data_IF_508066630473
#
_entry.id   IF_508066630473
#
_cell.length_a   1.000
_cell.length_b   1.000
_cell.length_c   1.000
_cell.angle_alpha   90.00
_cell.angle_beta   90.00
_cell.angle_gamma   90.00
#
_symmetry.space_group_name_H-M   'P 1'
#
loop_
_entity.id
_entity.type
_entity.pdbx_description
1 polymer ?
#
# COMPACT_ATOMS: atom_id res chain seq x y z
N UNK A 1 -12.53 15.39 12.75
CA UNK A 1 -13.62 15.32 12.73
C UNK A 1 -14.67 15.67 11.34
N UNK A 2 -15.39 14.52 10.99
CA UNK A 2 -15.87 14.15 9.60
C UNK A 2 -16.95 14.69 9.60
N UNK A 3 -16.85 16.21 8.40
CA UNK A 3 -18.11 16.98 8.10
C UNK A 3 -19.20 16.07 7.00
N UNK A 4 -20.35 15.43 7.91
CA UNK A 4 -21.25 15.01 7.48
C UNK A 4 -21.96 16.07 6.42
N UNK A 5 -22.39 15.29 5.45
CA UNK A 5 -23.25 15.93 4.03
C UNK A 5 -22.93 16.12 3.39
N UNK A 6 -21.90 15.18 2.74
CA UNK A 6 -21.41 15.00 1.11
C UNK A 6 -21.96 13.44 0.26
N UNK A 7 -22.86 13.18 -0.08
CA UNK A 7 -22.79 12.34 -1.17
C UNK A 7 -22.60 12.39 -2.19
N UNK A 8 -22.73 10.85 -2.58
CA UNK A 8 -23.07 10.85 -4.47
C UNK A 8 -23.55 11.48 -5.21
N UNK A 9 -24.87 11.36 -4.66
CA UNK A 9 -25.23 12.46 -5.34
C UNK A 9 -25.04 14.30 -5.98
N UNK A 10 -24.42 14.29 -4.84
CA UNK A 10 -24.30 15.52 -4.56
C UNK A 10 -22.73 16.24 -5.40
N UNK A 11 -21.58 15.22 -5.13
CA UNK A 11 -20.72 14.90 -6.19
C UNK A 11 -20.92 15.23 -7.53
N UNK A 12 -22.23 13.85 -8.14
CA UNK A 12 -22.33 14.05 -9.48
C UNK A 12 -23.00 15.61 -9.85
N UNK A 13 -23.69 16.34 -8.88
CA UNK A 13 -24.02 17.72 -9.15
C UNK A 13 -22.84 18.80 -9.42
N UNK A 14 -21.87 18.42 -8.07
CA UNK A 14 -20.77 19.39 -8.38
C UNK A 14 -19.70 19.15 -9.06
N UNK A 15 -19.45 17.94 -9.77
CA UNK A 15 -18.05 17.70 -10.78
C UNK A 15 -18.66 17.71 -12.17
N UNK A 16 -17.90 18.90 -12.74
CA UNK A 16 -18.46 20.27 -13.68
C UNK A 16 -17.97 18.73 -14.97
N UNK A 17 -18.37 19.07 -15.60
CA UNK A 17 -18.33 18.50 -17.53
C UNK A 17 -17.70 19.47 -18.41
N UNK A 18 -16.12 19.41 -17.65
CA UNK A 18 -15.07 19.88 -18.13
C UNK A 18 -13.79 19.17 -19.28
N UNK A 19 -12.91 19.53 -19.21
CA UNK A 19 -12.16 18.72 -20.12
C UNK A 19 -11.09 18.65 -19.22
N UNK A 20 -10.83 19.44 -18.54
CA UNK A 20 -10.05 18.87 -17.22
C UNK A 20 -10.39 17.49 -16.01
N UNK A 21 -11.53 17.41 -16.06
CA UNK A 21 -12.06 16.33 -15.32
C UNK A 21 -12.10 15.09 -15.92
N UNK A 22 -11.23 14.17 -15.87
CA UNK A 22 -11.51 12.59 -16.26
C UNK A 22 -13.00 12.07 -16.65
N UNK A 23 -13.21 11.29 -17.57
CA UNK A 23 -14.38 11.09 -17.98
C UNK A 23 -14.63 9.83 -17.10
N UNK A 24 -13.47 9.49 -16.75
CA UNK A 24 -13.43 8.01 -15.55
C UNK A 24 -14.17 8.73 -14.11
N UNK A 25 -14.07 9.33 -13.82
CA UNK A 25 -14.72 10.13 -12.35
C UNK A 25 -15.94 10.15 -12.72
N UNK A 26 -16.81 10.35 -13.71
CA UNK A 26 -18.22 10.86 -13.75
C UNK A 26 -18.69 9.12 -14.21
N UNK A 27 -18.18 8.33 -14.58
CA UNK A 27 -18.40 6.87 -14.56
C UNK A 27 -18.32 5.99 -13.50
N UNK A 28 -17.73 6.49 -12.76
CA UNK A 28 -17.60 6.34 -11.41
C UNK A 28 -18.55 6.59 -10.65
N UNK A 29 -18.68 7.84 -10.73
CA UNK A 29 -19.49 8.15 -9.92
C UNK A 29 -21.38 7.50 -10.40
N UNK A 30 -21.42 7.34 -11.56
CA UNK A 30 -22.51 6.45 -12.03
C UNK A 30 -22.71 4.95 -11.87
N UNK A 31 -21.52 4.25 -11.44
CA UNK A 31 -21.43 2.76 -10.84
C UNK A 31 -21.63 2.38 -9.73
N UNK A 32 -20.99 3.96 -9.25
CA UNK A 32 -21.00 3.32 -7.38
C UNK A 32 -22.43 3.96 -6.91
N UNK A 33 -23.30 2.98 -5.69
CA UNK A 33 -24.38 3.23 -5.31
C UNK A 33 -24.59 5.13 -4.77
N UNK A 34 -25.92 5.30 -4.96
CA UNK A 34 -25.64 6.44 -3.97
C UNK A 34 -25.95 6.83 -3.04
N UNK A 35 -25.91 5.69 -1.80
CA UNK A 35 -25.73 5.61 -0.44
C UNK A 35 -24.55 5.62 -0.20
N UNK A 36 -23.25 4.81 -1.12
CA UNK A 36 -22.03 4.95 -1.05
C UNK A 36 -21.43 5.66 -0.11
N UNK A 37 -20.63 5.39 0.98
CA UNK A 37 -20.15 6.56 1.60
C UNK A 37 -19.07 6.96 1.09
N UNK A 38 -18.80 8.26 1.34
CA UNK A 38 -18.08 9.30 0.72
C UNK A 38 -17.03 9.74 1.84
N UNK A 39 -15.63 9.83 1.62
CA UNK A 39 -14.90 9.40 2.49
C UNK A 39 -14.73 10.94 2.10
N UNK A 40 -15.01 11.73 3.36
CA UNK A 40 -14.87 13.63 3.47
C UNK A 40 -13.87 14.16 4.48
N UNK A 41 -13.16 15.04 4.44
CA UNK A 41 -12.52 16.06 5.26
C UNK A 41 -11.26 16.80 4.74
N UNK A 42 -11.27 18.40 5.76
CA UNK A 42 -10.73 19.54 5.12
C UNK A 42 -9.09 19.33 5.49
N UNK A 43 -8.50 19.58 4.68
CA UNK A 43 -7.09 20.06 4.91
C UNK A 43 -6.30 21.57 4.38
N UNK A 44 -5.91 21.89 4.96
CA UNK A 44 -4.80 23.26 4.24
C UNK A 44 -4.09 22.47 2.73
N UNK A 45 -4.09 23.29 1.59
CA UNK A 45 -3.87 22.66 0.20
C UNK A 45 -1.99 22.67 0.43
N UNK A 46 -1.38 23.66 0.98
CA UNK A 46 -0.14 23.09 0.48
C UNK A 46 -0.10 21.89 1.47
N UNK A 47 -0.53 21.61 2.53
CA UNK A 47 -0.40 20.25 3.32
C UNK A 47 -0.68 19.06 2.95
N UNK A 48 -1.68 19.35 1.74
CA UNK A 48 -2.43 18.05 1.39
C UNK A 48 -1.43 18.22 -0.28
N UNK A 49 -0.85 19.03 -0.84
CA UNK A 49 0.39 19.26 -1.64
C UNK A 49 1.43 18.36 -1.44
N UNK A 50 1.56 18.70 0.27
CA UNK A 50 3.19 17.96 0.19
C UNK A 50 2.82 16.51 0.92
N UNK A 51 1.77 16.18 1.30
CA UNK A 51 1.13 14.79 1.31
C UNK A 51 1.70 13.85 0.21
N UNK A 52 0.72 14.38 -0.78
CA UNK A 52 0.62 13.85 -1.98
C UNK A 52 1.88 13.31 -2.73
N UNK A 53 3.10 14.83 -2.91
CA UNK A 53 4.20 14.54 -3.53
C UNK A 53 4.97 13.60 -2.14
N UNK A 54 4.73 13.54 -1.29
CA UNK A 54 5.15 12.10 -0.45
C UNK A 54 4.53 11.17 -1.04
N UNK A 55 3.53 10.47 -1.61
CA UNK A 55 2.41 9.50 -1.62
C UNK A 55 3.44 8.62 -2.54
N UNK A 56 3.47 7.04 -2.48
CA UNK A 56 3.84 6.32 -3.09
C UNK A 56 3.00 5.94 -4.68
N UNK A 57 2.29 7.04 -4.64
CA UNK A 57 1.56 7.09 -5.88
C UNK A 57 1.63 8.30 -6.78
N UNK A 58 2.80 8.94 -6.27
CA UNK A 58 3.52 10.25 -6.60
C UNK A 58 3.77 10.08 -8.03
N UNK A 59 3.65 10.87 -8.90
CA UNK A 59 3.79 10.42 -10.74
C UNK A 59 2.58 9.62 -11.33
N UNK A 60 1.98 9.03 -11.05
CA UNK A 60 0.47 8.92 -11.59
C UNK A 60 -0.57 9.68 -12.04
N UNK A 61 -1.00 9.19 -13.43
CA UNK A 61 -1.76 10.07 -14.06
C UNK A 61 -3.13 10.54 -12.80
N UNK A 62 -3.28 12.04 -13.57
CA UNK A 62 -4.00 12.72 -12.34
C UNK A 62 -3.68 13.26 -11.03
N UNK A 63 -2.46 12.56 -10.34
CA UNK A 63 -2.08 13.29 -9.23
C UNK A 63 -1.42 14.71 -9.98
N UNK A 64 -0.71 14.94 -10.96
CA UNK A 64 -0.16 16.10 -11.33
C UNK A 64 -1.11 17.21 -11.32
N UNK A 65 -2.36 17.06 -11.76
CA UNK A 65 -3.53 17.99 -12.17
C UNK A 65 -3.81 18.14 -10.51
N UNK A 66 -4.13 17.33 -9.30
CA UNK A 66 -4.25 17.62 -7.72
C UNK A 66 -3.54 18.23 -7.05
N UNK A 67 -2.08 18.30 -7.49
CA UNK A 67 -0.88 18.81 -7.09
C UNK A 67 -0.88 20.86 -6.89
N UNK A 68 -0.84 20.40 -8.73
CA UNK A 68 -1.17 22.34 -9.43
C UNK A 68 -2.28 22.69 -8.82
N UNK A 69 -3.58 22.11 -8.86
CA UNK A 69 -4.27 23.30 -8.32
C UNK A 69 -4.48 23.53 -6.58
N UNK A 70 -3.73 22.72 -5.88
CA UNK A 70 -3.59 23.04 -5.05
C UNK A 70 -2.01 23.77 -4.40
N UNK A 71 -1.58 23.77 -4.97
CA UNK A 71 -0.16 24.79 -5.11
C UNK A 71 -0.60 26.51 -5.82
N UNK A 72 -1.87 26.63 -6.19
CA UNK A 72 -2.05 27.68 -6.76
C UNK A 72 -2.49 28.65 -4.79
N UNK A 73 -3.18 27.42 -4.54
CA UNK A 73 -3.67 28.08 -3.51
C UNK A 73 -3.30 28.33 -1.85
N UNK A 74 -1.94 27.82 -1.94
CA UNK A 74 -1.23 28.45 -0.49
C UNK A 74 -1.94 27.32 0.41
N UNK A 75 -1.70 27.91 1.38
CA UNK A 75 -2.24 27.79 2.85
C UNK A 75 -4.19 27.35 2.46
N UNK A 76 -4.31 28.20 2.01
CA UNK A 76 -6.62 27.91 2.08
C UNK A 76 -6.78 26.55 2.12
N UNK A 77 -7.96 26.83 3.00
CA UNK A 77 -8.48 25.51 3.12
C UNK A 77 -9.34 24.81 2.07
N UNK A 78 -8.89 23.59 1.87
CA UNK A 78 -9.94 22.51 0.85
C UNK A 78 -10.55 21.30 1.30
N UNK A 79 -11.83 21.60 0.71
CA UNK A 79 -12.67 20.44 0.99
C UNK A 79 -12.24 18.91 -0.02
N UNK A 80 -11.72 17.98 0.73
CA UNK A 80 -11.10 16.52 -0.21
C UNK A 80 -12.64 15.75 0.28
N UNK A 81 -12.84 14.63 -1.33
CA UNK A 81 -13.96 14.01 -1.04
C UNK A 81 -13.71 12.68 -1.92
N UNK A 82 -13.99 11.83 -1.39
CA UNK A 82 -13.15 10.56 -2.16
C UNK A 82 -14.45 9.28 -1.78
N UNK A 83 -14.05 8.77 -3.26
CA UNK A 83 -15.41 7.47 -3.55
C UNK A 83 -14.33 6.45 -3.99
N UNK A 84 -14.79 5.34 -3.79
CA UNK A 84 -14.16 4.27 -3.77
C UNK A 84 -15.19 3.29 -5.29
N UNK A 85 -14.23 2.35 -5.98
CA UNK A 85 -15.01 1.56 -6.80
C UNK A 85 -13.91 0.62 -7.11
N UNK A 86 -14.02 -0.51 -6.38
CA UNK A 86 -12.96 -1.04 -6.59
C UNK A 86 -11.35 -0.71 -6.05
N UNK A 87 -10.31 -1.19 -7.21
CA UNK A 87 -9.31 -0.64 -7.02
C UNK A 87 -9.24 0.77 -7.12
N UNK A 88 -10.34 1.02 -7.96
CA UNK A 88 -10.07 3.07 -8.36
C UNK A 88 -10.57 4.06 -7.07
N UNK A 89 -9.83 5.01 -7.22
CA UNK A 89 -10.25 6.32 -5.87
C UNK A 89 -10.14 7.60 -6.60
N UNK A 90 -11.67 7.83 -6.73
CA UNK A 90 -11.98 8.95 -7.41
C UNK A 90 -11.61 10.42 -5.88
N UNK A 91 -10.90 11.43 -6.29
CA UNK A 91 -10.83 12.08 -5.74
C UNK A 91 -11.12 13.48 -6.22
N UNK A 92 -12.04 14.43 -5.40
CA UNK A 92 -12.78 15.91 -6.01
C UNK A 92 -12.11 16.30 -4.39
N UNK A 93 -11.47 17.36 -5.25
CA UNK A 93 -11.14 18.97 -4.58
C UNK A 93 -12.21 20.19 -4.71
N UNK A 94 -12.85 20.77 -3.47
CA UNK A 94 -13.23 21.91 -3.84
C UNK A 94 -12.68 22.93 -3.07
N UNK A 95 -13.13 24.22 -3.14
CA UNK A 95 -12.58 25.25 -2.17
C UNK A 95 -13.30 25.21 -0.94
N UNK A 96 -12.88 25.20 0.08
CA UNK A 96 -13.93 24.89 1.48
C UNK A 96 -14.76 26.38 1.63
N UNK A 97 -14.12 27.86 1.01
CA UNK A 97 -14.86 28.64 1.39
C UNK A 97 -16.11 28.74 0.52
N UNK A 98 -16.61 28.37 -0.57
CA UNK A 98 -17.68 28.44 -1.03
C UNK A 98 -18.10 27.37 -2.00
N UNK A 99 -17.40 26.35 -1.79
CA UNK A 99 -17.90 25.15 -2.62
C UNK A 99 -17.09 24.93 -3.80
N UNK A 100 -16.39 25.75 -4.52
CA UNK A 100 -16.05 25.56 -6.04
C UNK A 100 -15.22 24.43 -6.36
N UNK A 101 -15.61 23.90 -7.03
CA UNK A 101 -14.86 22.94 -7.93
C UNK A 101 -13.18 23.27 -8.23
N UNK A 102 -12.13 22.39 -7.88
CA UNK A 102 -10.91 23.07 -8.23
C UNK A 102 -10.35 21.91 -8.70
N UNK A 103 -10.51 20.71 -8.64
CA UNK A 103 -9.94 19.29 -9.59
C UNK A 103 -10.38 18.29 -9.22
N UNK A 104 -10.28 16.87 -10.15
CA UNK A 104 -11.01 15.78 -9.66
C UNK A 104 -9.28 14.97 -10.24
N UNK A 105 -9.32 13.96 -9.78
CA UNK A 105 -8.76 12.79 -10.38
C UNK A 105 -9.36 11.57 -9.61
N UNK A 106 -8.48 10.58 -10.72
CA UNK A 106 -8.77 8.72 -10.09
C UNK A 106 -7.50 8.39 -10.61
N UNK A 107 -7.47 7.57 -9.10
CA UNK A 107 -6.40 7.06 -9.34
C UNK A 107 -6.26 5.08 -9.03
N UNK A 108 -5.69 4.86 -9.93
CA UNK A 108 -6.11 3.16 -9.86
C UNK A 108 -4.80 2.75 -9.11
N UNK A 109 -5.11 2.28 -7.82
CA UNK A 109 -4.69 1.50 -6.08
C UNK A 109 -3.87 0.54 -7.10
N UNK A 110 -4.31 -0.15 -8.05
CA UNK A 110 -3.42 -1.47 -8.56
C UNK A 110 -2.54 -0.68 -9.41
N UNK A 111 -2.81 0.04 -10.69
CA UNK A 111 -1.78 0.69 -11.12
C UNK A 111 -0.78 0.97 -10.35
N UNK A 112 0.37 0.55 -10.99
CA UNK A 112 2.08 0.58 -10.22
C UNK A 112 2.30 -0.36 -9.34
N UNK A 113 1.42 -1.44 -8.78
CA UNK A 113 1.58 -2.15 -7.81
C UNK A 113 1.96 -3.70 -8.69
N UNK A 114 3.50 -3.43 -8.92
CA UNK A 114 3.94 -4.69 -9.32
C UNK A 114 3.53 -6.03 -8.76
N UNK A 115 3.45 -6.98 -8.80
CA UNK A 115 3.20 -8.41 -8.41
C UNK A 115 3.72 -9.11 -9.27
N UNK A 116 3.70 -10.28 -8.13
CA UNK A 116 4.47 -11.81 -8.42
C UNK A 116 3.54 -12.79 -8.67
N UNK A 117 3.07 -13.83 -9.32
CA UNK A 117 2.50 -15.05 -9.61
C UNK A 117 2.54 -16.15 -8.50
N UNK A 118 1.94 -16.36 -7.31
CA UNK A 118 2.20 -17.33 -6.62
C UNK A 118 3.06 -18.59 -7.29
N UNK A 119 2.66 -18.74 -8.42
CA UNK A 119 3.49 -20.28 -9.35
C UNK A 119 5.08 -19.68 -9.81
N UNK A 120 5.12 -18.23 -10.12
CA UNK A 120 6.16 -17.70 -10.25
C UNK A 120 7.31 -17.47 -8.91
N UNK A 121 6.32 -17.03 -8.42
CA UNK A 121 7.33 -16.97 -6.91
C UNK A 121 7.80 -18.40 -5.94
N UNK A 122 6.62 -20.01 -6.28
CA UNK A 122 6.71 -20.52 -5.95
C UNK A 122 8.08 -21.56 -6.79
N UNK A 123 8.42 -21.12 -8.32
CA UNK A 123 10.17 -21.54 -8.95
C UNK A 123 11.10 -20.53 -8.19
N UNK A 124 11.18 -19.48 -8.39
CA UNK A 124 11.90 -18.23 -7.36
C UNK A 124 12.55 -18.92 -6.16
N UNK A 125 11.64 -19.42 -5.57
CA UNK A 125 11.83 -20.32 -4.03
C UNK A 125 12.11 -21.25 -4.00
N UNK A 126 12.09 -22.13 -4.79
CA UNK A 126 12.65 -23.18 -5.08
C UNK A 126 13.59 -23.74 -5.61
N UNK A 127 14.18 -22.47 -6.59
CA UNK A 127 15.55 -22.24 -7.29
C UNK A 127 16.36 -21.96 -6.31
N UNK A 128 15.99 -20.84 -5.32
CA UNK A 128 16.86 -20.22 -4.50
C UNK A 128 17.48 -21.05 -3.17
N UNK A 129 18.93 -20.64 -2.84
CA UNK A 129 19.84 -21.04 -1.56
C UNK A 129 19.79 -20.01 -0.70
N UNK A 130 18.82 -19.38 -0.48
CA UNK A 130 18.28 -17.87 -0.19
C UNK A 130 17.93 -18.46 1.25
N UNK A 131 18.99 -17.96 2.78
CA UNK A 131 18.27 -18.15 4.00
C UNK A 131 16.67 -18.22 4.31
N UNK A 132 16.15 -19.16 4.77
CA UNK A 132 15.01 -19.31 5.10
C UNK A 132 13.42 -19.25 3.89
N UNK A 133 14.32 -19.46 2.91
CA UNK A 133 13.71 -19.48 1.38
C UNK A 133 12.48 -21.25 1.53
N UNK A 134 12.75 -22.02 1.97
CA UNK A 134 11.85 -23.70 2.40
C UNK A 134 10.76 -22.68 2.79
N UNK A 135 10.53 -22.38 4.13
CA UNK A 135 9.71 -21.76 4.85
C UNK A 135 8.80 -21.09 3.97
N UNK A 136 9.40 -20.00 3.25
CA UNK A 136 8.64 -19.21 2.17
C UNK A 136 7.69 -19.98 1.14
N UNK A 137 8.52 -20.81 1.10
CA UNK A 137 8.51 -22.00 -0.21
C UNK A 137 6.89 -22.60 0.38
N UNK A 138 6.75 -23.32 1.83
CA UNK A 138 5.94 -23.78 2.31
C UNK A 138 4.83 -22.73 2.13
N UNK A 139 5.07 -21.88 2.72
CA UNK A 139 3.63 -20.72 2.83
C UNK A 139 2.76 -20.73 1.44
N UNK A 140 3.67 -20.16 0.42
CA UNK A 140 3.61 -19.76 -1.02
C UNK A 140 2.55 -20.86 -1.53
N UNK A 141 2.90 -22.37 -1.48
CA UNK A 141 1.91 -23.72 -2.13
C UNK A 141 0.85 -23.55 -1.35
N UNK A 142 0.41 -23.05 -0.31
CA UNK A 142 -1.25 -22.85 0.02
C UNK A 142 -1.64 -22.21 -0.55
N UNK A 143 -1.16 -21.09 -1.39
CA UNK A 143 -1.71 -20.49 -2.50
C UNK A 143 -2.29 -20.72 -4.01
N UNK A 144 -3.75 -20.34 -4.28
CA UNK A 144 -3.96 -20.83 -5.72
C UNK A 144 -2.63 -20.31 -6.69
N UNK A 145 -2.50 -20.96 -7.94
CA UNK A 145 -1.10 -20.88 -8.39
C UNK A 145 -1.06 -19.43 -8.96
N UNK A 146 -2.13 -19.00 -9.78
CA UNK A 146 -2.17 -17.53 -10.57
C UNK A 146 -2.80 -15.85 -9.39
N UNK A 147 -2.80 -16.20 -7.61
CA UNK A 147 -2.71 -15.59 -6.90
C UNK A 147 -1.61 -14.72 -7.09
N UNK A 148 -2.21 -13.31 -7.02
CA UNK A 148 -0.90 -12.05 -7.22
C UNK A 148 -0.74 -11.86 -6.06
N UNK A 149 0.49 -11.81 -5.88
CA UNK A 149 1.46 -11.45 -4.59
C UNK A 149 1.73 -9.94 -4.71
N UNK A 150 1.59 -9.00 -4.34
CA UNK A 150 1.81 -7.36 -4.29
C UNK A 150 3.01 -7.66 -3.99
N UNK A 151 4.26 -7.22 -4.58
CA UNK A 151 5.86 -6.39 -4.64
C UNK A 151 5.54 -5.10 -4.15
N UNK A 152 6.72 -4.54 -3.34
CA UNK A 152 7.03 -3.30 -2.84
C UNK A 152 8.35 -2.77 -2.74
N UNK A 153 8.45 -2.02 -3.36
CA UNK A 153 10.06 -1.38 -3.36
C UNK A 153 10.72 -0.39 -2.32
N UNK A 154 11.40 -0.78 -1.40
CA UNK A 154 11.49 -0.22 -0.31
C UNK A 154 13.18 -0.06 -0.14
N UNK A 155 13.87 0.83 0.40
CA UNK A 155 15.07 0.99 0.61
C UNK A 155 15.93 0.10 1.34
N UNK A 156 17.09 -0.73 0.99
CA UNK A 156 17.25 -1.60 1.66
C UNK A 156 17.74 -1.34 2.95
N UNK A 157 18.82 -0.44 3.18
CA UNK A 157 19.28 -0.26 4.52
C UNK A 157 18.24 0.17 5.73
N UNK A 158 16.90 0.99 5.04
CA UNK A 158 16.08 1.23 5.82
C UNK A 158 15.08 0.32 6.49
N UNK A 159 14.84 -0.84 5.37
CA UNK A 159 14.41 -1.91 5.52
C UNK A 159 14.84 -2.96 6.80
N UNK A 160 16.42 -3.20 6.19
CA UNK A 160 17.19 -3.93 7.44
C UNK A 160 17.31 -3.45 8.66
N UNK A 161 17.19 -2.30 9.41
CA UNK A 161 17.10 -1.00 10.64
C UNK A 161 15.99 -1.71 11.04
N UNK A 162 14.59 -1.53 10.18
CA UNK A 162 13.37 -1.70 10.78
C UNK A 162 13.01 -2.77 11.09
N UNK A 163 13.54 -4.07 10.54
CA UNK A 163 13.41 -5.58 10.75
C UNK A 163 14.29 -5.74 11.70
N UNK A 164 15.27 -5.43 12.22
CA UNK A 164 16.47 -5.77 13.33
C UNK A 164 15.57 -5.04 14.29
N UNK A 165 14.96 -4.54 14.47
CA UNK A 165 14.18 -2.97 15.28
C UNK A 165 13.07 -4.39 15.73
N UNK A 166 12.14 -3.87 14.93
CA UNK A 166 10.73 -4.50 15.07
C UNK A 166 11.10 -6.46 15.71
N UNK A 167 11.51 -6.71 14.64
CA UNK A 167 11.43 -8.41 14.86
C UNK A 167 12.46 -8.70 16.40
N UNK A 168 13.25 -7.92 16.11
CA UNK A 168 14.43 -8.13 17.17
C UNK A 168 13.09 -8.08 18.61
N UNK A 169 12.60 -7.01 18.90
CA UNK A 169 11.94 -6.29 19.76
C UNK A 169 10.81 -7.74 19.84
N UNK A 170 9.92 -7.88 18.32
CA UNK A 170 9.07 -9.14 18.55
C UNK A 170 9.65 -10.77 19.43
N UNK A 171 10.77 -10.93 18.92
CA UNK A 171 11.61 -12.22 19.14
C UNK A 171 11.89 -12.11 20.80
N UNK A 172 12.37 -10.63 21.82
CA UNK A 172 12.36 -10.86 23.15
C UNK A 172 10.96 -10.52 23.79
N UNK A 173 9.72 -10.60 23.04
CA UNK A 173 8.22 -10.68 23.57
C UNK A 173 7.65 -12.09 23.08
N UNK A 174 8.94 -12.90 22.79
CA UNK A 174 8.12 -14.27 22.67
C UNK A 174 7.36 -15.08 21.39
N UNK A 175 7.59 -13.94 20.55
CA UNK A 175 7.35 -14.44 19.23
C UNK A 175 8.38 -14.82 18.55
N UNK A 176 8.40 -15.94 17.78
CA UNK A 176 9.12 -16.63 17.26
C UNK A 176 9.67 -16.26 15.74
N UNK A 177 10.79 -15.85 15.41
CA UNK A 177 11.33 -15.17 14.67
C UNK A 177 12.41 -16.19 13.91
N UNK A 178 12.48 -16.67 12.54
CA UNK A 178 12.98 -17.44 11.73
C UNK A 178 14.20 -16.67 10.55
N UNK A 179 15.39 -17.03 10.59
CA UNK A 179 16.16 -16.47 9.25
C UNK A 179 16.19 -14.49 9.45
N UNK A 180 16.11 -14.11 11.03
CA UNK A 180 15.98 -12.87 10.72
C UNK A 180 17.42 -11.92 10.46
N UNK A 181 18.76 -12.57 11.36
CA UNK A 181 20.11 -11.93 11.20
C UNK A 181 20.56 -12.10 9.76
N UNK A 182 20.50 -13.11 9.16
CA UNK A 182 20.37 -13.51 7.76
C UNK A 182 19.92 -12.49 7.18
N UNK A 183 18.71 -12.47 7.04
CA UNK A 183 17.89 -11.35 6.29
C UNK A 183 18.13 -10.23 6.28
N UNK A 184 18.65 -9.80 7.49
CA UNK A 184 18.95 -7.83 8.08
C UNK A 184 20.33 -7.66 7.06
N UNK A 185 21.15 -9.10 7.41
CA UNK A 185 22.89 -9.29 6.58
C UNK A 185 22.69 -9.02 5.31
N UNK A 186 21.95 -9.83 4.62
CA UNK A 186 21.67 -9.64 2.72
C UNK A 186 20.75 -8.63 2.84
N UNK A 187 20.22 -7.79 3.37
CA UNK A 187 19.36 -6.52 2.70
C UNK A 187 19.99 -5.48 3.33
N UNK A 188 20.87 -5.57 3.99
CA UNK A 188 21.70 -4.18 4.62
C UNK A 188 23.17 -4.32 3.36
N UNK A 189 23.05 -5.31 2.97
CA UNK A 189 24.23 -5.37 1.97
C UNK A 189 24.10 -4.13 0.02
N UNK A 190 22.86 -4.23 0.38
CA UNK A 190 22.73 -3.29 -0.57
C UNK A 190 22.49 -2.11 -0.37
N UNK A 191 22.47 -1.46 0.81
CA UNK A 191 22.77 0.03 1.14
C UNK A 191 21.75 0.69 0.97
N UNK A 192 21.70 2.01 0.09
CA UNK A 192 21.17 2.92 -0.23
C UNK A 192 19.80 2.13 -1.48
N UNK A 193 20.07 1.33 -2.18
CA UNK A 193 19.66 1.22 -2.95
C UNK A 193 17.81 0.27 -2.89
N UNK A 194 16.90 0.79 -3.75
CA UNK A 194 15.12 0.11 -3.21
C UNK A 194 15.11 -1.75 -3.74
N UNK A 195 14.92 -2.18 -2.99
CA UNK A 195 14.82 -3.74 -3.54
C UNK A 195 13.56 -4.46 -3.49
N UNK A 196 12.90 -4.91 -4.12
CA UNK A 196 11.84 -5.36 -4.20
C UNK A 196 11.20 -6.42 -3.16
N UNK A 197 10.11 -6.40 -2.59
CA UNK A 197 9.60 -7.01 -1.01
C UNK A 197 8.25 -7.52 -1.33
N UNK A 198 7.94 -8.95 -1.02
CA UNK A 198 6.75 -9.42 -1.05
C UNK A 198 6.28 -10.21 0.42
N UNK A 199 5.55 -9.59 1.11
CA UNK A 199 4.10 -10.53 1.83
C UNK A 199 3.89 -11.85 1.74
N UNK A 200 3.59 -12.90 2.53
CA UNK A 200 2.72 -14.46 2.67
C UNK A 200 2.35 -14.16 4.13
N UNK A 201 1.38 -13.86 4.16
CA UNK A 201 0.50 -14.35 4.37
C UNK A 201 -0.02 -15.86 5.15
N UNK A 202 0.33 -16.23 6.32
CA UNK A 202 -0.48 -17.69 6.56
C UNK A 202 -0.94 -17.71 7.81
N UNK A 203 -1.68 -19.39 8.38
CA UNK A 203 -2.29 -18.99 9.56
C UNK A 203 -1.45 -19.05 10.54
N UNK A 204 -1.35 -18.16 11.40
CA UNK A 204 -0.61 -17.31 12.44
C UNK A 204 0.98 -17.02 11.84
N UNK A 205 1.25 -17.04 10.89
CA UNK A 205 2.51 -16.65 10.45
C UNK A 205 2.72 -15.43 9.43
N UNK A 206 3.48 -14.89 9.15
CA UNK A 206 3.73 -14.16 8.48
C UNK A 206 5.20 -13.95 7.64
N UNK A 207 5.60 -14.21 6.33
CA UNK A 207 6.76 -14.25 5.92
C UNK A 207 7.17 -12.94 5.28
N UNK A 208 8.03 -12.85 5.24
CA UNK A 208 8.89 -11.42 4.06
C UNK A 208 9.98 -12.13 3.48
N UNK A 209 9.81 -11.53 1.80
CA UNK A 209 11.09 -12.72 0.28
C UNK A 209 11.30 -11.26 0.15
N UNK A 210 12.63 -10.70 0.15
CA UNK A 210 13.41 -10.03 -0.46
C UNK A 210 14.08 -10.21 -1.91
N UNK A 211 13.94 -9.60 -2.84
CA UNK A 211 14.48 -10.29 -4.04
C UNK A 211 15.66 -9.37 -4.76
N UNK A 212 16.38 -9.65 -5.32
CA UNK A 212 17.88 -8.62 -6.14
C UNK A 212 16.94 -7.92 -6.90
N UNK A 213 17.60 -6.92 -7.04
CA UNK A 213 16.84 -5.40 -7.94
C UNK A 213 16.53 -5.60 -8.95
N UNK A 214 17.21 -6.74 -9.72
CA UNK A 214 16.50 -7.30 -11.32
C UNK A 214 15.38 -8.78 -11.30
N UNK A 215 14.82 -8.53 -9.89
CA UNK A 215 13.47 -9.55 -9.60
C UNK A 215 13.75 -11.24 -10.02
N UNK A 216 15.14 -11.33 -10.41
CA UNK A 216 15.37 -12.86 -10.66
C UNK A 216 15.93 -13.72 -10.17
N UNK A 217 15.97 -13.46 -8.62
CA UNK A 217 16.33 -14.46 -7.73
C UNK A 217 15.98 -13.84 -6.36
N UNK A 218 15.68 -14.69 -5.58
CA UNK A 218 15.38 -14.31 -3.90
C UNK A 218 16.32 -14.25 -3.21
N UNK A 219 16.71 -12.81 -2.68
CA UNK A 219 18.23 -12.61 -2.34
C UNK A 219 18.39 -13.51 -0.54
N UNK A 220 17.06 -13.06 0.34
CA UNK A 220 16.52 -13.91 1.71
C UNK A 220 14.90 -13.69 1.70
N UNK A 221 14.84 -14.30 3.18
CA UNK A 221 13.76 -14.53 3.66
C UNK A 221 13.61 -14.20 5.06
N UNK A 222 12.27 -14.33 5.91
CA UNK A 222 12.05 -14.17 7.41
C UNK A 222 10.68 -14.08 7.29
N UNK A 223 10.46 -14.96 8.37
CA UNK A 223 9.27 -15.14 8.95
C UNK A 223 9.23 -15.04 10.05
N UNK A 224 7.84 -14.27 10.90
CA UNK A 224 7.34 -14.54 12.07
C UNK A 224 6.19 -14.80 12.43
N UNK A 225 6.13 -16.05 13.63
CA UNK A 225 4.94 -16.80 14.29
C UNK A 225 4.87 -15.97 15.48
N UNK A 226 3.33 -16.21 15.53
CA UNK A 226 3.07 -16.34 16.83
C UNK A 226 3.20 -17.32 17.76
N UNK A 227 3.81 -17.73 19.02
CA UNK A 227 3.83 -19.10 19.41
C UNK A 227 2.18 -18.63 20.04
N UNK A 228 1.92 -20.15 19.88
CA UNK A 228 0.43 -20.13 20.62
C UNK A 228 0.81 -20.35 22.01
N UNK A 229 0.28 -19.75 23.39
CA UNK A 229 0.30 -19.86 24.54
C UNK A 229 0.03 -21.31 24.41
N UNK A 230 1.72 -21.97 25.43
CA UNK A 230 1.17 -23.24 26.09
C UNK A 230 0.16 -23.07 27.12
N UNK A 231 -1.52 -23.18 26.94
CA UNK A 231 -2.35 -23.02 27.76
C UNK A 231 -2.13 -24.10 28.37
N UNK A 232 -1.58 -23.96 29.94
CA UNK A 232 -1.68 -24.72 31.14
C UNK A 232 -2.83 -25.81 31.09
N UNK A 233 -2.31 -27.12 30.35
CA UNK A 233 -2.86 -28.05 30.86
C UNK A 233 -2.06 -28.64 32.00
N UNK A 234 -2.42 -28.15 33.45
CA UNK A 234 -2.02 -28.27 34.64
C UNK A 234 -2.60 -28.43 35.71
N UNK A 235 -4.20 -28.12 35.98
CA UNK A 235 -4.50 -28.06 37.20
C UNK A 235 -5.79 -28.72 36.89
N UNK A 236 -6.06 -29.87 37.42
CA UNK A 236 -6.94 -30.91 38.12
C UNK A 236 -7.33 -30.37 39.57
#
# INVERSE_FOLDING_TARGET
MTSSGTSVPLLCLTLPRHPDVPDRAHEILAAVPLDAEVLAYDAPAAALARALRRSRSAGQPGYGALVASLDALGDEPVLVRQVDLGDELLTVLLRASDGTFLSAAVVDRAAGVETISAAELTVLLGASAAPGADRALELVRLLAPDDRIRLFEQGARSTARTFATKYGLAAERGFTVHDLGSFVDAVSAFGAVDLPFCALDGPGVVATVAFTPDRTAVLATTSARRTADVSDEGRT
#
